data_IF_594743454016
#
_entry.id   IF_594743454016
#
_cell.length_a   1.000
_cell.length_b   1.000
_cell.length_c   1.000
_cell.angle_alpha   90.00
_cell.angle_beta   90.00
_cell.angle_gamma   90.00
#
_symmetry.space_group_name_H-M   'P 1'
#
loop_
_entity.id
_entity.type
_entity.pdbx_description
1 polymer ?
#
# COMPACT_ATOMS: atom_id res chain seq x y z
N UNK A 1 19.87 -12.51 -33.41
CA UNK A 1 20.79 -12.65 -34.32
C UNK A 1 22.25 -11.92 -34.19
N UNK A 2 23.22 -12.08 -33.24
CA UNK A 2 24.39 -10.89 -33.13
C UNK A 2 25.23 -12.00 -33.32
N UNK A 3 26.10 -11.27 -34.75
CA UNK A 3 27.63 -12.06 -35.12
C UNK A 3 28.44 -11.15 -34.29
N UNK A 4 29.43 -11.96 -33.50
CA UNK A 4 30.56 -11.51 -33.18
C UNK A 4 31.18 -11.39 -34.09
N UNK A 5 32.14 -10.19 -33.65
CA UNK A 5 33.12 -9.55 -35.07
C UNK A 5 34.45 -10.96 -34.36
N UNK A 6 34.67 -11.00 -35.82
CA UNK A 6 36.00 -12.30 -36.02
C UNK A 6 37.04 -11.61 -35.29
N UNK A 7 37.99 -12.47 -34.29
CA UNK A 7 38.89 -12.03 -34.25
C UNK A 7 40.51 -11.98 -35.06
N UNK A 8 41.18 -10.93 -34.97
CA UNK A 8 42.53 -11.08 -35.92
C UNK A 8 43.15 -12.19 -35.28
N UNK A 9 43.99 -12.51 -36.08
CA UNK A 9 44.87 -14.16 -35.61
C UNK A 9 46.02 -13.03 -34.92
N UNK A 10 46.70 -13.60 -33.92
CA UNK A 10 48.20 -12.82 -33.58
C UNK A 10 48.63 -14.42 -32.57
N UNK A 11 49.43 -14.91 -33.32
CA UNK A 11 50.37 -15.81 -33.12
C UNK A 11 50.54 -15.60 -31.22
N UNK A 12 49.93 -16.62 -30.13
CA UNK A 12 50.21 -16.22 -28.82
C UNK A 12 49.57 -17.07 -28.20
N UNK A 13 49.91 -18.70 -27.46
CA UNK A 13 48.66 -19.19 -26.95
C UNK A 13 48.27 -18.46 -25.52
N UNK A 14 46.88 -17.73 -26.42
CA UNK A 14 46.39 -17.02 -24.92
C UNK A 14 45.76 -18.03 -24.11
N UNK A 15 46.08 -18.16 -22.82
CA UNK A 15 45.61 -18.85 -21.62
C UNK A 15 44.06 -18.57 -21.69
N UNK A 16 43.07 -19.42 -21.85
CA UNK A 16 42.04 -19.35 -21.88
C UNK A 16 41.40 -20.72 -20.82
N UNK A 17 40.84 -19.75 -19.97
CA UNK A 17 39.63 -20.79 -18.18
C UNK A 17 38.79 -21.07 -18.91
N UNK A 18 38.35 -22.23 -18.68
CA UNK A 18 36.91 -22.92 -18.59
C UNK A 18 36.31 -23.13 -17.37
N UNK A 19 35.25 -22.46 -17.66
CA UNK A 19 34.05 -22.05 -16.60
C UNK A 19 32.53 -22.25 -16.78
N UNK A 20 32.09 -23.12 -15.42
CA UNK A 20 31.20 -24.00 -15.69
C UNK A 20 29.97 -22.93 -14.21
N UNK A 21 29.56 -22.86 -14.93
CA UNK A 21 28.64 -21.37 -13.93
C UNK A 21 26.68 -22.30 -13.86
N UNK A 22 26.49 -23.09 -12.57
CA UNK A 22 25.07 -23.43 -12.76
C UNK A 22 25.44 -24.61 -13.80
N UNK A 23 25.69 -25.22 -14.85
CA UNK A 23 25.11 -25.51 -15.68
C UNK A 23 26.34 -24.83 -17.71
N UNK A 24 25.96 -23.87 -17.22
CA UNK A 24 26.48 -23.10 -18.26
C UNK A 24 27.90 -22.77 -18.47
N UNK A 25 28.70 -23.48 -19.10
CA UNK A 25 30.03 -23.41 -19.63
C UNK A 25 30.50 -22.31 -20.77
N UNK A 26 31.37 -21.45 -20.18
CA UNK A 26 32.07 -20.14 -21.17
C UNK A 26 33.94 -19.96 -21.07
N UNK A 27 34.31 -20.09 -21.71
CA UNK A 27 35.55 -20.14 -22.16
C UNK A 27 36.25 -18.50 -22.13
N UNK A 28 36.91 -18.10 -20.83
CA UNK A 28 37.30 -16.64 -20.55
C UNK A 28 38.94 -16.54 -21.52
N UNK A 29 39.09 -15.78 -21.73
CA UNK A 29 40.57 -15.29 -22.02
C UNK A 29 41.26 -14.46 -20.41
N UNK A 30 42.52 -14.53 -19.93
CA UNK A 30 42.98 -14.16 -19.40
C UNK A 30 43.61 -12.91 -19.64
N UNK A 31 44.20 -12.25 -20.39
CA UNK A 31 44.21 -11.10 -21.10
C UNK A 31 43.19 -10.16 -20.23
N UNK A 32 41.80 -10.53 -20.51
CA UNK A 32 40.13 -9.79 -20.37
C UNK A 32 40.38 -9.74 -18.65
N UNK A 33 40.96 -10.84 -18.08
CA UNK A 33 40.32 -10.77 -16.59
C UNK A 33 41.61 -10.56 -15.91
N UNK A 34 42.63 -10.11 -16.18
CA UNK A 34 43.67 -8.84 -15.71
C UNK A 34 43.45 -7.56 -15.49
N UNK A 35 42.10 -7.03 -15.96
CA UNK A 35 41.16 -5.35 -16.04
C UNK A 35 41.28 -5.93 -14.69
N UNK A 36 40.69 -6.55 -14.40
CA UNK A 36 40.11 -7.09 -12.69
C UNK A 36 40.73 -7.24 -11.79
N UNK A 37 42.05 -7.44 -11.48
CA UNK A 37 42.64 -8.33 -10.68
C UNK A 37 42.20 -9.32 -9.75
N UNK A 38 41.48 -7.95 -9.07
CA UNK A 38 40.77 -8.53 -7.82
C UNK A 38 39.71 -9.37 -7.40
N UNK A 39 39.02 -9.59 -9.11
CA UNK A 39 38.10 -10.62 -9.06
C UNK A 39 38.37 -11.78 -8.87
N UNK A 40 37.36 -12.74 -8.74
CA UNK A 40 37.91 -14.56 -8.34
C UNK A 40 38.25 -15.20 -9.57
N UNK A 41 37.34 -14.68 -10.77
CA UNK A 41 37.99 -15.40 -12.20
C UNK A 41 38.85 -14.81 -12.67
N UNK A 42 39.79 -13.85 -11.95
CA UNK A 42 41.42 -13.28 -12.38
C UNK A 42 42.14 -13.91 -11.24
N UNK A 43 41.68 -14.27 -10.33
CA UNK A 43 42.11 -15.81 -9.33
C UNK A 43 42.59 -16.86 -9.75
N UNK A 44 41.00 -17.08 -9.83
CA UNK A 44 41.45 -18.61 -10.79
C UNK A 44 42.19 -18.68 -12.02
N UNK A 45 42.19 -17.59 -12.69
CA UNK A 45 42.90 -16.97 -14.46
C UNK A 45 44.55 -17.43 -13.71
N UNK A 46 45.11 -16.78 -12.55
CA UNK A 46 46.17 -17.15 -11.84
C UNK A 46 46.84 -18.06 -11.36
N UNK A 47 46.07 -18.95 -10.91
CA UNK A 47 46.08 -19.86 -10.36
C UNK A 47 46.56 -21.08 -11.15
N UNK A 48 48.17 -20.82 -10.75
CA UNK A 48 49.48 -22.01 -11.58
C UNK A 48 49.74 -23.63 -10.92
N UNK A 49 49.22 -23.67 -9.63
CA UNK A 49 49.56 -25.23 -8.79
C UNK A 49 47.88 -25.69 -8.91
N UNK A 50 48.60 -26.92 -9.00
CA UNK A 50 47.33 -27.98 -9.45
C UNK A 50 46.94 -28.80 -8.43
N UNK A 51 47.58 -28.04 -7.01
CA UNK A 51 47.27 -28.74 -5.60
C UNK A 51 45.68 -28.52 -5.35
N UNK A 52 45.33 -29.33 -4.96
CA UNK A 52 43.46 -29.85 -5.00
C UNK A 52 43.42 -29.03 -3.86
N UNK A 53 44.07 -29.02 -2.82
CA UNK A 53 43.79 -27.44 -1.76
C UNK A 53 43.45 -25.96 -2.17
N UNK A 54 44.32 -25.76 -2.90
CA UNK A 54 44.49 -24.26 -3.70
C UNK A 54 43.46 -24.08 -4.74
N UNK A 55 42.86 -25.38 -5.35
CA UNK A 55 41.62 -25.39 -6.05
C UNK A 55 40.41 -25.48 -5.26
N UNK A 56 40.38 -26.37 -4.47
CA UNK A 56 38.72 -26.17 -3.60
C UNK A 56 38.69 -25.24 -3.14
N UNK A 57 39.40 -24.36 -2.68
CA UNK A 57 39.32 -22.28 -2.37
C UNK A 57 38.82 -21.87 -3.36
N UNK A 58 39.07 -22.09 -4.38
CA UNK A 58 38.96 -21.28 -5.23
C UNK A 58 37.50 -21.36 -6.31
N UNK A 59 36.69 -22.45 -6.24
CA UNK A 59 35.60 -23.00 -7.08
C UNK A 59 35.02 -24.44 -6.64
N UNK A 60 33.78 -24.43 -6.82
CA UNK A 60 32.86 -25.70 -5.73
C UNK A 60 33.48 -26.96 -6.21
N UNK A 61 33.98 -27.40 -7.24
CA UNK A 61 34.27 -28.81 -8.41
C UNK A 61 35.22 -27.85 -9.07
N UNK A 62 36.40 -28.73 -9.68
CA UNK A 62 37.07 -29.20 -10.83
C UNK A 62 37.03 -30.21 -11.62
N UNK A 63 37.24 -29.62 -12.89
CA UNK A 63 37.43 -31.27 -14.05
C UNK A 63 38.24 -31.17 -14.44
N UNK A 64 39.88 -31.94 -13.71
CA UNK A 64 41.04 -32.19 -14.43
C UNK A 64 40.78 -32.21 -15.89
N UNK A 65 40.12 -33.12 -16.77
CA UNK A 65 40.32 -33.90 -17.89
C UNK A 65 40.07 -32.98 -18.50
N UNK A 66 39.37 -31.97 -18.67
CA UNK A 66 38.95 -30.67 -19.25
C UNK A 66 39.41 -29.46 -18.97
N UNK A 67 39.81 -29.26 -17.75
CA UNK A 67 40.55 -27.85 -17.01
C UNK A 67 39.32 -26.92 -17.07
N UNK A 68 38.29 -27.50 -16.37
CA UNK A 68 37.03 -27.02 -16.15
C UNK A 68 36.66 -26.42 -14.54
N UNK A 69 36.81 -25.37 -14.73
CA UNK A 69 35.98 -24.87 -12.94
C UNK A 69 34.75 -24.88 -12.78
N UNK A 70 33.80 -25.56 -11.94
CA UNK A 70 32.73 -25.55 -11.59
C UNK A 70 32.30 -24.70 -10.68
N UNK A 71 31.24 -23.54 -10.64
CA UNK A 71 30.48 -22.91 -9.60
C UNK A 71 28.92 -23.14 -9.43
N UNK A 72 28.59 -23.64 -8.56
CA UNK A 72 27.24 -23.92 -8.52
C UNK A 72 26.50 -22.58 -8.12
N UNK A 73 26.68 -21.67 -8.73
CA UNK A 73 25.73 -20.05 -8.96
C UNK A 73 24.90 -19.96 -9.98
N UNK A 74 24.07 -18.80 -9.94
CA UNK A 74 23.63 -18.48 -11.04
C UNK A 74 23.64 -18.24 -12.28
N UNK A 75 23.74 -19.02 -13.36
CA UNK A 75 24.09 -18.55 -14.19
C UNK A 75 23.30 -17.46 -15.54
N UNK A 76 22.50 -16.65 -14.79
CA UNK A 76 21.93 -15.60 -15.76
C UNK A 76 22.40 -14.38 -15.07
N UNK A 77 22.35 -14.28 -14.14
CA UNK A 77 23.50 -13.25 -13.11
C UNK A 77 24.48 -13.31 -13.36
N UNK A 78 25.50 -14.70 -13.59
CA UNK A 78 26.90 -14.80 -13.92
C UNK A 78 27.09 -13.60 -15.69
N UNK A 79 26.45 -14.14 -16.35
CA UNK A 79 26.62 -13.51 -17.62
C UNK A 79 25.98 -12.42 -18.07
N UNK A 80 25.63 -11.36 -17.09
CA UNK A 80 25.63 -10.11 -16.29
C UNK A 80 26.75 -9.63 -15.89
N UNK A 81 27.56 -10.12 -15.22
CA UNK A 81 28.78 -9.91 -14.58
C UNK A 81 29.55 -10.24 -15.80
N UNK A 82 29.96 -10.95 -16.75
CA UNK A 82 31.09 -11.28 -17.23
C UNK A 82 31.54 -9.99 -18.15
N UNK A 83 30.58 -9.40 -18.67
CA UNK A 83 30.03 -8.20 -19.56
C UNK A 83 30.87 -6.98 -18.93
N UNK A 84 31.11 -6.93 -17.41
CA UNK A 84 32.09 -6.18 -17.20
C UNK A 84 33.61 -6.04 -17.55
N UNK A 85 33.95 -7.45 -18.05
CA UNK A 85 35.56 -7.69 -18.26
C UNK A 85 35.57 -7.34 -20.18
N UNK A 86 34.37 -6.93 -20.98
CA UNK A 86 34.33 -6.33 -21.94
C UNK A 86 33.97 -5.06 -21.95
N UNK A 87 33.00 -4.34 -21.62
CA UNK A 87 32.10 -3.51 -21.29
C UNK A 87 33.07 -2.34 -20.51
N UNK A 88 33.23 -2.78 -19.35
CA UNK A 88 33.68 -2.34 -18.05
C UNK A 88 32.39 -1.46 -17.20
N UNK A 89 31.25 -1.79 -17.64
CA UNK A 89 30.02 -1.93 -16.83
C UNK A 89 28.89 -3.03 -16.68
N UNK A 90 28.09 -3.16 -16.04
CA UNK A 90 27.56 -4.22 -15.84
C UNK A 90 26.08 -3.58 -15.41
N UNK A 91 25.29 -4.63 -16.25
CA UNK A 91 23.63 -4.26 -16.44
C UNK A 91 22.94 -5.52 -16.19
N UNK A 92 21.82 -5.02 -15.22
CA UNK A 92 21.04 -6.29 -14.65
C UNK A 92 19.87 -6.46 -15.91
N UNK A 93 19.76 -7.84 -15.96
CA UNK A 93 18.53 -8.30 -16.62
C UNK A 93 17.19 -8.04 -16.06
N UNK A 94 16.17 -7.66 -16.60
CA UNK A 94 14.62 -7.48 -16.42
C UNK A 94 14.28 -8.99 -15.75
N UNK A 95 13.69 -9.12 -14.48
CA UNK A 95 13.43 -9.97 -14.11
C UNK A 95 14.87 -10.50 -13.06
N UNK A 96 15.71 -10.56 -12.73
CA UNK A 96 16.74 -10.99 -11.97
C UNK A 96 16.76 -9.89 -10.50
N UNK A 97 16.46 -10.56 -9.58
CA UNK A 97 16.15 -9.74 -7.84
C UNK A 97 17.84 -9.08 -7.79
N UNK A 98 17.48 -7.71 -7.55
CA UNK A 98 18.41 -6.71 -7.61
C UNK A 98 19.59 -7.21 -6.10
N UNK A 99 18.47 -7.17 -4.84
CA UNK A 99 20.01 -8.01 -3.81
C UNK A 99 20.75 -9.17 -3.99
N UNK A 100 19.81 -10.21 -4.74
CA UNK A 100 20.46 -11.38 -5.15
C UNK A 100 21.68 -11.34 -6.58
N UNK A 101 21.46 -10.73 -7.04
CA UNK A 101 22.74 -9.65 -7.76
C UNK A 101 23.86 -9.20 -7.43
N UNK A 102 23.49 -8.59 -6.30
CA UNK A 102 24.62 -7.61 -5.68
C UNK A 102 25.13 -8.86 -4.63
N UNK A 103 24.26 -9.73 -4.11
CA UNK A 103 25.28 -10.61 -3.38
C UNK A 103 25.97 -11.52 -4.51
N UNK A 104 25.78 -11.93 -5.91
CA UNK A 104 26.69 -12.64 -7.20
C UNK A 104 27.46 -11.60 -7.24
N UNK A 105 27.26 -10.46 -7.12
CA UNK A 105 28.79 -9.46 -7.36
C UNK A 105 29.97 -9.62 -6.32
N UNK A 106 29.08 -9.52 -5.14
CA UNK A 106 30.07 -9.78 -4.05
C UNK A 106 31.11 -10.67 -4.24
N UNK A 107 30.41 -12.02 -4.42
CA UNK A 107 30.50 -12.94 -4.64
C UNK A 107 31.83 -13.37 -5.76
N UNK A 108 31.97 -12.46 -6.69
CA UNK A 108 32.59 -12.77 -8.23
C UNK A 108 33.74 -11.71 -7.95
N UNK A 109 33.42 -11.03 -6.54
CA UNK A 109 34.45 -9.80 -6.03
C UNK A 109 34.42 -8.44 -7.38
N UNK A 110 32.99 -8.36 -7.62
CA UNK A 110 33.24 -6.76 -8.86
C UNK A 110 32.91 -5.99 -7.81
N UNK A 111 33.51 -4.92 -7.77
CA UNK A 111 32.84 -3.48 -7.19
C UNK A 111 31.48 -2.94 -7.96
N UNK A 112 30.34 -2.49 -6.82
CA UNK A 112 29.41 -2.10 -7.30
C UNK A 112 29.59 -0.60 -8.13
N UNK A 113 30.63 0.04 -8.07
CA UNK A 113 30.81 1.39 -9.14
C UNK A 113 30.81 0.99 -10.83
N UNK A 114 31.00 -0.64 -10.59
CA UNK A 114 31.24 -1.19 -12.15
C UNK A 114 29.26 -1.05 -12.61
N UNK A 115 28.60 -1.31 -11.76
CA UNK A 115 27.12 -1.20 -12.05
C UNK A 115 26.95 -0.08 -12.73
N UNK A 116 25.67 -0.13 -13.84
CA UNK A 116 25.30 0.90 -14.13
C UNK A 116 24.16 1.87 -13.88
N UNK A 117 24.06 3.20 -13.95
CA UNK A 117 23.42 3.94 -13.37
C UNK A 117 22.11 3.66 -13.48
N UNK A 118 21.12 3.28 -14.16
CA UNK A 118 19.89 2.70 -14.40
C UNK A 118 19.57 1.64 -13.63
N UNK A 119 20.68 0.72 -13.09
CA UNK A 119 20.76 -0.51 -12.28
C UNK A 119 21.12 -0.17 -10.71
N UNK A 120 21.66 0.80 -10.57
CA UNK A 120 22.31 1.19 -9.86
C UNK A 120 21.09 2.00 -8.40
N UNK A 121 20.25 2.66 -9.79
CA UNK A 121 18.69 3.34 -9.01
C UNK A 121 17.76 2.62 -8.62
N UNK A 122 17.62 0.95 -9.10
CA UNK A 122 16.68 -0.05 -8.92
C UNK A 122 17.34 -0.77 -7.84
N UNK A 123 18.44 -0.96 -7.68
CA UNK A 123 19.71 -1.56 -6.51
C UNK A 123 18.66 -0.53 -5.53
N UNK A 124 18.65 0.85 -5.24
CA UNK A 124 18.81 1.85 -4.01
C UNK A 124 17.70 1.44 -3.80
N UNK A 125 16.17 1.48 -4.74
CA UNK A 125 15.10 1.83 -4.36
C UNK A 125 14.40 0.72 -3.91
N UNK A 126 15.12 -0.60 -4.05
CA UNK A 126 14.86 -1.88 -3.34
C UNK A 126 15.14 -2.20 -1.92
N UNK A 127 16.48 -1.52 -1.94
CA UNK A 127 17.60 -1.16 0.05
C UNK A 127 16.64 -0.02 0.31
N UNK A 128 15.78 0.36 0.14
CA UNK A 128 14.96 1.57 0.60
C UNK A 128 13.46 0.54 1.05
N UNK A 129 12.78 0.14 -0.35
CA UNK A 129 11.77 -0.64 0.60
C UNK A 129 12.04 -1.23 1.40
N UNK A 130 13.37 -2.46 1.40
CA UNK A 130 13.36 -3.78 1.92
C UNK A 130 13.63 -2.38 3.66
N UNK A 131 14.44 -1.47 3.98
CA UNK A 131 14.81 -1.26 4.93
C UNK A 131 13.27 -0.79 5.56
N UNK A 132 12.53 0.21 4.76
CA UNK A 132 11.18 0.51 5.26
C UNK A 132 10.28 -0.46 5.57
N UNK A 133 10.10 -1.62 5.03
CA UNK A 133 9.74 -3.19 5.52
C UNK A 133 10.14 -3.11 7.06
N UNK A 134 11.36 -3.09 7.32
CA UNK A 134 12.35 -3.79 8.64
C UNK A 134 11.86 -2.73 9.39
N UNK A 135 12.22 -1.80 9.57
CA UNK A 135 11.43 -0.44 10.58
C UNK A 135 10.13 -0.66 11.16
N UNK A 136 8.86 -1.13 9.70
CA UNK A 136 7.55 -1.17 10.03
C UNK A 136 7.53 -2.54 10.81
N UNK A 137 7.88 -3.38 10.32
CA UNK A 137 8.04 -4.76 11.39
C UNK A 137 8.58 -4.79 12.55
N UNK A 138 9.76 -3.86 13.24
CA UNK A 138 10.16 -3.74 14.09
C UNK A 138 9.33 -2.62 15.06
N UNK A 139 8.51 -1.82 14.21
CA UNK A 139 7.68 -0.85 15.09
C UNK A 139 6.24 -1.71 15.32
N UNK A 140 5.69 -2.59 14.33
CA UNK A 140 4.81 -3.67 14.83
C UNK A 140 5.33 -4.49 15.95
N UNK A 141 6.67 -5.31 16.35
CA UNK A 141 7.13 -6.29 17.15
C UNK A 141 7.40 -5.72 18.36
N UNK A 142 8.04 -4.07 18.37
CA UNK A 142 7.82 -3.20 19.29
C UNK A 142 6.68 -2.98 20.40
N UNK A 143 5.19 -2.83 19.46
CA UNK A 143 4.04 -3.08 19.79
C UNK A 143 3.47 -3.91 20.77
N UNK A 144 4.06 -5.01 20.06
CA UNK A 144 3.77 -6.56 20.60
C UNK A 144 4.51 -6.75 22.02
N UNK A 145 5.38 -6.18 22.00
CA UNK A 145 6.26 -7.13 23.34
C UNK A 145 5.33 -5.61 24.39
N UNK A 146 4.45 -7.00 25.14
CA UNK A 146 3.81 -6.73 26.33
C UNK A 146 4.38 -6.20 27.41
N UNK A 147 5.09 -6.72 27.80
CA UNK A 147 5.94 -6.08 29.14
C UNK A 147 6.69 -4.98 28.66
N UNK A 148 6.19 -4.01 28.78
CA UNK A 148 6.98 -2.47 29.31
C UNK A 148 8.09 -2.67 30.38
N UNK A 149 9.66 -3.09 29.83
CA UNK A 149 10.37 -2.86 30.64
C UNK A 149 10.29 -2.79 32.38
N UNK A 150 10.89 -3.32 33.12
CA UNK A 150 10.69 -3.26 34.40
C UNK A 150 10.62 -1.98 35.04
N UNK A 151 10.68 -1.04 34.45
CA UNK A 151 10.57 0.66 34.81
C UNK A 151 8.86 1.24 34.42
N UNK A 152 8.16 0.28 33.10
CA UNK A 152 6.67 0.85 33.25
C UNK A 152 6.11 0.92 34.37
N UNK A 153 5.30 2.59 34.40
CA UNK A 153 4.56 2.70 35.71
C UNK A 153 2.99 2.07 34.99
N UNK A 154 2.70 1.57 36.18
CA UNK A 154 0.79 0.65 36.48
C UNK A 154 0.30 1.77 35.39
N UNK A 155 0.11 2.97 35.41
CA UNK A 155 -0.82 3.87 34.18
C UNK A 155 -0.47 3.91 32.62
N UNK A 156 1.15 3.29 32.46
CA UNK A 156 1.36 3.11 30.95
C UNK A 156 1.00 2.02 30.52
N UNK A 157 1.14 0.99 31.31
CA UNK A 157 0.86 -0.47 31.29
C UNK A 157 -1.04 -0.49 30.91
N UNK A 158 -1.81 0.36 31.80
CA UNK A 158 -3.52 0.48 31.39
C UNK A 158 -3.42 0.58 30.27
N UNK A 159 -2.99 1.87 30.03
CA UNK A 159 -2.74 3.07 28.69
C UNK A 159 -2.24 2.29 27.73
N UNK A 160 -1.42 0.92 27.68
CA UNK A 160 -1.15 0.36 26.17
C UNK A 160 -2.07 -0.78 26.13
N UNK A 161 -2.93 -1.30 26.97
CA UNK A 161 -4.17 -2.25 27.03
C UNK A 161 -5.07 -1.92 26.90
N UNK A 162 -5.70 -0.62 27.19
CA UNK A 162 -6.72 -0.03 26.33
C UNK A 162 -6.94 0.37 24.83
N UNK A 163 -5.45 0.57 24.55
CA UNK A 163 -5.04 1.04 23.39
C UNK A 163 -5.16 0.05 22.93
N UNK A 164 -4.70 -1.59 22.90
CA UNK A 164 -4.38 -2.86 22.07
C UNK A 164 -5.99 -3.40 21.85
N UNK A 165 -6.67 -2.96 22.87
CA UNK A 165 -8.17 -3.54 23.10
C UNK A 165 -9.08 -2.60 21.81
N UNK A 166 -8.93 -1.38 22.45
CA UNK A 166 -9.51 -1.00 21.08
C UNK A 166 -9.35 -0.69 19.54
N UNK A 167 -8.05 -0.42 19.17
CA UNK A 167 -7.34 -0.62 17.75
C UNK A 167 -7.29 -2.14 17.31
N UNK A 168 -6.74 -3.03 18.37
CA UNK A 168 -6.23 -4.00 17.60
C UNK A 168 -7.07 -5.37 17.79
N UNK A 169 -8.13 -5.39 16.89
CA UNK A 169 -9.06 -6.69 17.13
C UNK A 169 -8.83 -7.82 17.09
N UNK A 170 -7.06 -8.20 16.51
CA UNK A 170 -6.77 -9.29 16.56
C UNK A 170 -6.16 -9.57 18.11
N UNK A 171 -5.99 -8.98 19.24
CA UNK A 171 -4.99 -9.00 20.35
C UNK A 171 -6.03 -9.79 21.21
N UNK A 172 -7.03 -10.64 20.77
CA UNK A 172 -8.38 -10.73 22.21
C UNK A 172 -9.25 -10.87 21.76
N UNK A 173 -10.29 -11.79 21.88
CA UNK A 173 -11.61 -12.29 21.78
C UNK A 173 -12.50 -11.17 22.05
N UNK A 174 -12.08 -10.33 23.53
CA UNK A 174 -12.57 -9.29 24.10
C UNK A 174 -12.79 -8.30 22.69
N UNK A 175 -11.06 -7.78 22.41
CA UNK A 175 -11.11 -6.55 21.27
C UNK A 175 -11.74 -7.06 20.26
N UNK A 176 -11.89 -8.34 20.20
CA UNK A 176 -13.06 -8.63 18.37
C UNK A 176 -14.86 -8.34 18.83
N UNK A 177 -15.07 -8.75 20.05
CA UNK A 177 -16.65 -8.62 20.15
C UNK A 177 -16.64 -6.85 20.51
N UNK A 178 -15.85 -6.26 20.96
CA UNK A 178 -15.90 -4.95 21.03
C UNK A 178 -16.14 -4.06 19.46
N UNK A 179 -15.42 -4.84 18.85
CA UNK A 179 -15.10 -4.02 17.20
C UNK A 179 -16.43 -4.66 17.07
N UNK A 180 -17.06 -5.99 16.40
CA UNK A 180 -18.06 -6.52 15.76
C UNK A 180 -19.35 -5.31 16.85
N UNK A 181 -19.57 -5.38 18.41
CA UNK A 181 -20.24 -4.50 18.96
C UNK A 181 -20.07 -3.11 18.02
N UNK A 182 -19.16 -2.67 17.82
CA UNK A 182 -19.13 -1.48 17.52
C UNK A 182 -19.85 -1.25 15.69
N UNK A 183 -19.13 -2.16 15.15
CA UNK A 183 -20.01 -2.23 13.68
C UNK A 183 -21.28 -2.14 13.69
N UNK A 184 -21.79 -3.58 15.02
CA UNK A 184 -23.51 -3.60 14.45
C UNK A 184 -23.97 -2.16 15.13
N UNK A 185 -23.64 -1.41 16.23
CA UNK A 185 -23.90 0.26 16.37
C UNK A 185 -23.99 1.10 15.05
N UNK A 186 -23.08 1.04 14.83
CA UNK A 186 -23.27 2.18 13.01
C UNK A 186 -24.07 1.18 11.74
N UNK A 187 -24.18 0.22 12.15
CA UNK A 187 -25.62 -0.43 11.07
C UNK A 187 -26.31 0.04 11.64
N UNK A 188 -26.51 0.05 12.89
CA UNK A 188 -28.23 0.05 13.85
C UNK A 188 -28.31 1.40 13.59
N UNK A 189 -27.54 2.37 14.02
CA UNK A 189 -27.68 3.64 13.60
C UNK A 189 -27.97 4.08 12.73
N UNK A 190 -27.33 3.98 11.47
CA UNK A 190 -27.45 3.71 9.73
C UNK A 190 -28.92 3.41 9.61
N UNK A 191 -29.79 2.53 10.18
CA UNK A 191 -31.05 1.97 9.82
C UNK A 191 -31.57 2.89 10.64
N UNK A 192 -31.90 3.09 11.92
CA UNK A 192 -32.61 4.27 12.56
C UNK A 192 -32.61 5.39 11.73
N UNK A 193 -31.78 5.69 11.39
CA UNK A 193 -31.55 7.11 10.15
C UNK A 193 -32.37 6.90 9.24
N UNK A 194 -32.57 5.91 8.68
CA UNK A 194 -33.17 5.41 6.98
C UNK A 194 -34.98 5.55 8.08
N UNK A 195 -35.48 4.58 8.62
CA UNK A 195 -36.52 4.64 9.32
C UNK A 195 -36.96 5.69 9.86
N UNK A 196 -36.38 6.63 9.97
CA UNK A 196 -36.77 7.66 10.82
C UNK A 196 -37.26 8.44 9.57
N UNK A 197 -37.18 8.11 8.24
CA UNK A 197 -37.86 9.27 6.92
C UNK A 197 -39.24 8.61 7.11
N UNK A 198 -39.48 7.33 7.20
CA UNK A 198 -40.53 6.41 6.40
C UNK A 198 -41.49 7.52 7.30
N UNK A 199 -42.42 7.92 6.61
CA UNK A 199 -44.07 8.69 6.66
C UNK A 199 -45.03 8.04 7.97
N UNK A 200 -44.65 6.31 8.11
CA UNK A 200 -45.16 5.66 8.57
C UNK A 200 -44.57 5.41 9.85
N UNK A 201 -43.29 5.91 9.91
CA UNK A 201 -43.12 5.86 11.40
C UNK A 201 -42.78 7.63 12.13
N UNK A 202 -43.35 8.14 11.35
CA UNK A 202 -43.29 9.72 12.10
C UNK A 202 -44.40 9.78 12.80
N UNK A 203 -44.43 10.80 13.95
CA UNK A 203 -45.56 11.38 14.77
C UNK A 203 -45.87 12.58 14.91
N UNK A 204 -47.06 13.18 14.91
CA UNK A 204 -47.38 14.23 14.80
C UNK A 204 -47.09 15.00 16.19
N UNK A 205 -46.33 15.94 16.14
CA UNK A 205 -46.27 16.58 17.96
C UNK A 205 -47.50 17.46 18.05
N UNK A 206 -47.60 17.43 19.30
CA UNK A 206 -48.22 18.82 19.65
C UNK A 206 -48.45 19.95 18.48
N UNK A 207 -47.91 20.69 17.94
CA UNK A 207 -47.48 21.74 17.19
C UNK A 207 -48.08 21.49 15.86
N UNK A 208 -48.22 20.32 15.54
CA UNK A 208 -48.35 19.64 14.02
C UNK A 208 -47.23 19.47 12.77
N UNK A 209 -45.85 19.39 13.81
CA UNK A 209 -44.83 18.94 13.08
C UNK A 209 -44.72 17.38 12.74
N UNK A 210 -43.70 17.03 12.10
CA UNK A 210 -43.90 15.93 11.95
C UNK A 210 -42.27 15.31 12.80
N UNK A 211 -42.41 14.76 13.77
CA UNK A 211 -41.30 14.54 14.82
C UNK A 211 -40.75 12.83 14.60
N UNK A 212 -39.68 12.56 14.70
CA UNK A 212 -39.32 11.37 14.76
C UNK A 212 -39.71 10.01 15.94
N UNK A 213 -39.98 9.27 16.20
CA UNK A 213 -41.03 8.33 17.09
C UNK A 213 -40.17 7.94 18.05
N UNK A 214 -40.36 8.65 19.21
CA UNK A 214 -39.19 8.17 20.51
C UNK A 214 -38.48 6.98 20.84
N UNK A 215 -39.26 5.83 20.46
CA UNK A 215 -38.15 4.48 20.42
C UNK A 215 -37.04 4.62 20.03
N UNK A 216 -37.28 5.38 18.07
CA UNK A 216 -35.62 5.50 17.30
C UNK A 216 -34.73 6.45 17.88
N UNK A 217 -35.64 7.35 18.62
CA UNK A 217 -34.44 8.66 19.51
C UNK A 217 -33.81 8.20 20.41
N UNK A 218 -34.94 7.09 21.52
CA UNK A 218 -34.20 6.82 22.15
C UNK A 218 -32.71 5.82 21.73
N UNK A 219 -32.91 4.54 20.65
CA UNK A 219 -32.29 3.96 19.84
C UNK A 219 -31.07 5.07 19.84
N UNK A 220 -31.48 6.30 19.01
CA UNK A 220 -30.10 6.81 18.24
C UNK A 220 -29.34 7.25 19.27
N UNK A 221 -30.12 7.59 20.25
CA UNK A 221 -29.28 7.87 21.81
C UNK A 221 -28.23 7.35 22.29
N UNK A 222 -28.57 6.06 22.12
CA UNK A 222 -28.10 4.47 23.12
C UNK A 222 -26.69 4.37 22.21
N UNK A 223 -27.06 4.63 20.58
CA UNK A 223 -25.67 4.26 19.77
C UNK A 223 -24.82 5.64 19.51
N UNK A 224 -25.12 6.93 19.98
CA UNK A 224 -24.42 7.74 20.15
C UNK A 224 -23.36 7.69 21.59
N UNK A 225 -24.17 7.66 22.40
CA UNK A 225 -23.60 7.00 23.91
C UNK A 225 -22.07 6.21 23.76
N UNK A 226 -22.78 5.09 22.89
CA UNK A 226 -21.72 4.15 22.56
C UNK A 226 -20.35 4.56 21.77
N UNK A 227 -21.11 5.41 20.87
CA UNK A 227 -19.81 6.20 19.86
C UNK A 227 -18.38 7.13 20.54
N UNK A 228 -19.60 7.97 21.41
CA UNK A 228 -18.71 8.41 22.56
C UNK A 228 -17.47 7.99 23.83
N UNK A 229 -18.33 6.82 24.13
CA UNK A 229 -17.25 6.37 25.40
C UNK A 229 -16.36 5.69 24.50
N UNK A 230 -16.39 5.06 22.75
CA UNK A 230 -15.37 4.83 22.03
C UNK A 230 -14.45 5.19 22.36
N UNK A 231 -14.89 6.73 21.44
CA UNK A 231 -14.33 7.83 21.21
C UNK A 231 -13.25 7.98 22.28
N UNK A 232 -14.07 8.34 23.44
CA UNK A 232 -13.66 8.85 25.06
C UNK A 232 -11.78 7.75 25.41
N UNK A 233 -12.51 6.38 25.42
CA UNK A 233 -11.76 5.03 25.99
C UNK A 233 -10.41 5.78 24.18
N UNK A 234 -10.27 5.57 23.68
CA UNK A 234 -9.52 6.22 22.53
C UNK A 234 -8.61 7.03 22.92
N UNK A 235 -8.80 8.03 23.07
CA UNK A 235 -8.54 9.34 23.71
C UNK A 235 -7.84 9.67 24.65
N UNK A 236 -8.62 9.07 25.59
CA UNK A 236 -7.79 8.31 26.86
C UNK A 236 -6.78 7.55 26.35
N UNK A 237 -6.26 6.89 26.25
CA UNK A 237 -5.45 5.04 25.83
C UNK A 237 -4.50 6.05 24.81
N UNK A 238 -4.52 7.61 24.21
CA UNK A 238 -3.71 7.50 22.81
C UNK A 238 -2.00 8.51 23.59
N UNK A 239 -1.32 8.50 23.32
CA UNK A 239 0.25 8.82 23.87
C UNK A 239 0.49 10.24 23.23
N UNK A 240 -0.19 10.75 22.09
CA UNK A 240 -0.20 11.76 21.54
C UNK A 240 -1.67 12.84 21.14
N UNK A 241 -1.99 13.42 22.09
CA UNK A 241 -3.20 13.83 21.90
C UNK A 241 -3.76 14.44 20.57
N UNK A 242 -2.99 15.74 20.13
CA UNK A 242 -3.08 16.53 19.14
C UNK A 242 -2.95 15.72 17.81
N UNK A 243 -1.32 14.75 17.76
CA UNK A 243 -2.14 13.57 16.24
C UNK A 243 -3.26 12.73 16.31
N UNK A 244 -3.52 12.50 17.57
CA UNK A 244 -5.04 11.40 17.48
C UNK A 244 -5.87 12.35 17.15
N UNK A 245 -6.79 13.85 17.34
CA UNK A 245 -7.44 14.29 17.08
C UNK A 245 -7.28 14.25 16.02
N UNK A 246 -6.26 14.78 14.91
CA UNK A 246 -5.92 15.16 13.54
C UNK A 246 -5.98 13.91 12.70
N UNK A 247 -5.77 12.82 13.11
CA UNK A 247 -5.85 11.57 12.57
C UNK A 247 -7.39 11.64 11.44
N UNK A 248 -7.06 10.79 10.42
CA UNK A 248 -8.57 11.04 9.58
C UNK A 248 -9.54 10.28 10.05
N UNK A 249 -9.54 9.25 10.73
CA UNK A 249 -10.38 7.98 11.03
C UNK A 249 -10.81 8.58 12.62
N UNK A 250 -10.24 9.57 13.37
CA UNK A 250 -10.43 10.15 15.19
C UNK A 250 -11.10 11.37 14.46
N UNK A 251 -10.89 11.92 13.25
CA UNK A 251 -12.00 13.54 12.50
C UNK A 251 -13.28 12.80 12.85
N UNK A 252 -13.63 11.57 11.61
CA UNK A 252 -14.76 10.74 11.19
C UNK A 252 -15.29 10.89 12.60
N UNK A 253 -14.97 10.19 13.32
CA UNK A 253 -14.93 9.71 14.50
C UNK A 253 -16.16 10.69 15.27
N UNK A 254 -15.04 11.72 15.36
CA UNK A 254 -15.41 13.07 15.90
C UNK A 254 -16.88 13.90 15.07
N UNK A 255 -16.47 13.92 13.93
CA UNK A 255 -17.58 13.88 13.01
C UNK A 255 -19.01 13.34 13.12
N UNK A 256 -19.22 12.12 13.66
CA UNK A 256 -20.39 11.36 14.10
C UNK A 256 -20.86 11.73 14.84
N UNK A 257 -20.45 12.04 15.83
CA UNK A 257 -21.04 12.41 17.07
C UNK A 257 -21.21 13.72 17.20
N UNK A 258 -20.59 14.91 16.62
CA UNK A 258 -20.60 16.32 16.90
C UNK A 258 -21.80 16.35 16.96
N UNK A 259 -22.80 16.26 15.83
CA UNK A 259 -23.71 16.78 15.52
C UNK A 259 -25.24 16.39 16.70
N UNK A 260 -25.04 15.77 16.98
CA UNK A 260 -25.98 15.21 18.56
C UNK A 260 -25.50 15.82 19.45
N UNK A 261 -23.95 16.45 19.66
CA UNK A 261 -23.99 17.52 21.20
C UNK A 261 -24.31 18.80 20.63
N UNK A 262 -24.08 19.42 19.59
CA UNK A 262 -24.60 20.55 18.91
C UNK A 262 -25.92 20.81 18.94
N UNK A 263 -26.85 19.76 18.40
CA UNK A 263 -28.19 20.14 19.00
C UNK A 263 -28.51 19.90 20.21
N UNK A 264 -27.88 18.96 21.01
CA UNK A 264 -28.16 19.41 22.70
C UNK A 264 -28.14 20.50 23.24
N UNK A 265 -26.87 21.00 22.86
CA UNK A 265 -26.49 22.28 23.05
C UNK A 265 -27.48 23.26 22.88
N UNK A 266 -27.75 23.42 21.96
CA UNK A 266 -28.70 24.27 21.40
C UNK A 266 -29.80 24.17 22.08
N UNK A 267 -30.47 23.47 22.46
CA UNK A 267 -31.91 22.63 22.75
C UNK A 267 -31.57 23.13 24.22
N UNK A 268 -30.51 22.81 25.04
CA UNK A 268 -30.09 23.31 26.47
C UNK A 268 -29.53 24.44 26.61
N UNK A 269 -28.77 25.24 26.15
CA UNK A 269 -28.51 26.31 26.26
C UNK A 269 -29.35 27.51 26.26
N UNK A 270 -30.29 27.83 25.94
CA UNK A 270 -31.33 28.37 25.70
C UNK A 270 -30.87 29.62 24.39
N UNK A 271 -30.12 29.14 24.02
CA UNK A 271 -29.93 30.61 22.61
C UNK A 271 -30.70 30.23 21.54
N UNK A 272 -32.28 29.68 21.66
CA UNK A 272 -33.37 29.91 21.26
C UNK A 272 -34.23 31.10 21.65
N UNK A 273 -33.40 31.78 22.99
CA UNK A 273 -34.40 33.09 23.20
C UNK A 273 -33.68 34.17 22.24
N UNK A 274 -32.21 34.32 21.21
CA UNK A 274 -31.53 34.97 21.10
C UNK A 274 -31.94 34.69 19.53
N UNK A 275 -31.95 34.28 19.23
CA UNK A 275 -31.56 34.18 17.43
C UNK A 275 -33.52 33.41 17.19
N UNK A 276 -33.67 34.10 15.78
CA UNK A 276 -35.09 33.46 15.30
C UNK A 276 -35.59 32.08 15.00
N UNK A 277 -36.35 31.55 15.83
CA UNK A 277 -37.15 29.98 15.76
C UNK A 277 -36.82 29.83 14.36
N UNK A 278 -36.63 30.57 13.24
CA UNK A 278 -36.63 29.46 11.71
C UNK A 278 -35.56 29.74 11.28
N UNK A 279 -34.11 29.96 11.96
CA UNK A 279 -32.73 30.04 12.03
C UNK A 279 -32.13 28.76 12.54
N UNK A 280 -33.14 28.32 13.53
CA UNK A 280 -32.27 27.51 14.59
C UNK A 280 -32.87 26.08 13.87
N UNK A 281 -34.38 26.34 13.74
CA UNK A 281 -34.55 25.14 13.21
C UNK A 281 -33.78 24.96 11.76
N UNK A 282 -33.34 25.51 10.64
CA UNK A 282 -32.60 25.42 9.93
C UNK A 282 -31.40 24.87 10.65
N UNK A 283 -30.54 24.99 11.44
CA UNK A 283 -30.04 25.10 11.61
C UNK A 283 -30.00 23.57 12.10
N UNK A 284 -30.61 22.93 13.10
CA UNK A 284 -31.15 21.59 13.45
C UNK A 284 -31.15 20.46 12.25
N UNK A 285 -31.84 21.44 11.54
CA UNK A 285 -32.17 20.42 9.89
C UNK A 285 -31.23 19.87 9.17
N UNK A 286 -30.15 21.11 9.21
CA UNK A 286 -28.80 20.69 8.64
C UNK A 286 -28.11 19.81 9.20
N UNK A 287 -27.87 19.97 10.86
CA UNK A 287 -27.10 18.79 11.62
C UNK A 287 -27.53 17.59 11.18
N UNK A 288 -28.82 17.52 11.48
CA UNK A 288 -29.50 16.52 11.17
C UNK A 288 -28.97 15.86 9.63
N UNK A 289 -28.69 16.21 8.50
CA UNK A 289 -27.89 15.61 7.50
C UNK A 289 -26.75 15.24 7.68
N UNK A 290 -25.91 15.98 9.02
CA UNK A 290 -24.75 15.19 9.09
C UNK A 290 -24.66 14.44 9.20
N UNK A 291 -25.69 13.57 10.25
CA UNK A 291 -25.53 11.92 10.78
C UNK A 291 -25.15 11.32 9.90
N UNK A 292 -25.36 11.28 8.62
CA UNK A 292 -24.78 10.30 7.50
C UNK A 292 -23.41 9.99 7.41
N UNK A 293 -22.53 11.28 8.09
CA UNK A 293 -20.68 11.12 8.43
C UNK A 293 -20.75 9.76 9.10
N UNK A 294 -21.56 9.03 9.76
CA UNK A 294 -22.15 7.88 10.78
C UNK A 294 -21.76 6.56 10.18
N UNK A 295 -21.89 6.71 8.94
CA UNK A 295 -21.63 5.18 7.76
C UNK A 295 -19.97 5.37 7.61
N UNK A 296 -19.57 6.93 7.41
CA UNK A 296 -18.03 6.62 6.79
C UNK A 296 -17.11 5.37 8.61
N UNK A 297 -17.88 5.73 9.21
CA UNK A 297 -17.35 4.87 10.52
C UNK A 297 -16.67 3.66 10.33
N UNK A 298 -17.67 3.21 8.80
CA UNK A 298 -17.61 1.69 8.64
C UNK A 298 -15.95 1.26 8.21
N UNK A 299 -15.49 2.67 7.52
CA UNK A 299 -13.92 2.60 7.36
C UNK A 299 -13.20 1.96 8.24
N UNK A 300 -12.98 2.47 9.53
CA UNK A 300 -12.50 1.67 10.47
C UNK A 300 -12.40 0.22 10.88
N UNK A 301 -13.46 -0.29 10.29
CA UNK A 301 -14.32 -1.33 10.73
C UNK A 301 -13.91 -2.62 9.27
N UNK A 302 -13.18 -2.01 7.74
CA UNK A 302 -13.01 -3.07 6.79
C UNK A 302 -11.17 -2.36 6.56
N UNK A 303 -10.67 -3.53 6.93
CA UNK A 303 -9.21 -3.21 6.26
C UNK A 303 -9.48 -3.00 4.26
N UNK A 304 -10.35 -3.27 3.45
CA UNK A 304 -10.88 -3.24 2.12
C UNK A 304 -10.73 -1.38 2.24
N UNK A 305 -11.90 -1.28 3.13
CA UNK A 305 -12.43 0.49 2.82
C UNK A 305 -11.03 0.92 3.63
N UNK A 306 -10.33 0.87 4.45
CA UNK A 306 -8.90 1.28 4.36
C UNK A 306 -7.96 1.51 3.46
N UNK A 307 -8.13 0.62 2.82
CA UNK A 307 -6.71 0.25 1.38
C UNK A 307 -7.30 0.76 0.55
N UNK A 308 -8.86 0.80 0.22
CA UNK A 308 -9.12 1.91 -0.96
C UNK A 308 -9.52 3.68 -0.70
N UNK A 309 -9.27 3.86 0.85
CA UNK A 309 -9.17 5.33 0.92
C UNK A 309 -7.67 5.39 0.99
N UNK A 310 -6.98 4.89 1.32
CA UNK A 310 -5.67 5.23 0.75
C UNK A 310 -4.71 5.22 -0.27
N UNK A 311 -5.47 4.23 -1.35
CA UNK A 311 -5.29 4.23 -2.89
C UNK A 311 -5.99 6.07 -3.48
N UNK A 312 -7.12 6.56 -2.88
CA UNK A 312 -7.86 7.30 -3.61
C UNK A 312 -6.81 8.21 -2.85
N UNK A 313 -6.45 8.65 -1.80
CA UNK A 313 -5.54 9.60 -1.18
C UNK A 313 -4.25 9.77 -2.26
N UNK A 314 -3.62 8.51 -2.33
CA UNK A 314 -2.55 8.16 -3.13
C UNK A 314 -2.43 8.94 -4.32
N UNK A 315 -3.52 8.57 -5.75
CA UNK A 315 -4.24 9.19 -6.40
C UNK A 315 -4.86 10.20 -6.73
N UNK A 316 -4.65 11.02 -5.11
CA UNK A 316 -5.34 12.24 -5.65
C UNK A 316 -5.12 13.22 -6.33
N UNK A 317 -3.94 13.31 -7.13
CA UNK A 317 -3.43 14.26 -8.48
C UNK A 317 -3.99 13.83 -9.53
N UNK A 318 -4.36 12.67 -9.61
CA UNK A 318 -4.22 11.82 -10.94
C UNK A 318 -6.54 12.03 -10.87
N UNK A 319 -7.17 11.65 -10.07
CA UNK A 319 -8.41 12.23 -9.68
C UNK A 319 -8.61 13.72 -10.10
N UNK A 320 -7.70 14.52 -9.34
CA UNK A 320 -7.51 16.03 -9.54
C UNK A 320 -7.76 16.50 -11.37
N UNK A 321 -6.60 15.83 -11.92
CA UNK A 321 -6.32 16.14 -13.00
C UNK A 321 -7.79 15.32 -14.10
N UNK A 322 -8.14 14.39 -13.51
CA UNK A 322 -9.75 13.68 -14.17
C UNK A 322 -11.04 14.71 -14.17
N UNK A 323 -10.69 15.15 -12.74
CA UNK A 323 -11.99 16.47 -12.39
C UNK A 323 -12.26 17.70 -13.05
N UNK A 324 -10.23 18.15 -13.59
CA UNK A 324 -9.88 19.23 -14.30
C UNK A 324 -10.59 18.78 -15.77
N UNK A 325 -9.98 18.11 -16.66
CA UNK A 325 -10.07 17.67 -18.16
C UNK A 325 -11.97 17.41 -17.90
N UNK A 326 -12.64 17.14 -16.62
CA UNK A 326 -14.24 16.96 -16.96
C UNK A 326 -14.74 18.17 -17.14
N UNK A 327 -14.10 18.78 -16.29
CA UNK A 327 -14.51 20.10 -15.67
C UNK A 327 -14.70 21.00 -17.17
N UNK A 328 -13.31 21.42 -17.47
CA UNK A 328 -13.37 22.11 -18.80
C UNK A 328 -14.57 20.99 -20.44
N UNK A 329 -14.45 19.88 -20.36
CA UNK A 329 -15.04 19.21 -21.39
C UNK A 329 -16.71 19.50 -20.72
N UNK A 330 -16.79 19.43 -19.73
CA UNK A 330 -18.79 19.22 -19.69
C UNK A 330 -19.04 21.00 -20.25
N UNK A 331 -17.73 21.98 -19.66
CA UNK A 331 -18.15 23.91 -19.99
C UNK A 331 -17.82 23.60 -21.45
N UNK A 332 -16.98 22.80 -21.90
CA UNK A 332 -17.25 23.55 -23.89
C UNK A 332 -18.12 22.38 -24.24
N UNK A 333 -18.82 21.20 -24.14
CA UNK A 333 -19.86 20.86 -25.10
C UNK A 333 -21.24 21.17 -24.35
N UNK A 334 -21.54 21.84 -22.64
CA UNK A 334 -22.35 22.40 -22.59
C UNK A 334 -22.77 23.88 -23.38
N UNK A 335 -21.55 24.42 -23.48
CA UNK A 335 -21.59 25.90 -24.31
C UNK A 335 -22.18 25.61 -25.70
N UNK A 336 -21.27 24.65 -26.82
CA UNK A 336 -21.65 24.43 -27.65
C UNK A 336 -22.68 23.78 -27.93
N UNK A 337 -23.56 22.74 -27.18
CA UNK A 337 -24.96 22.26 -26.88
C UNK A 337 -26.27 23.48 -26.93
N UNK A 338 -26.05 24.13 -25.64
CA UNK A 338 -26.58 25.54 -26.08
C UNK A 338 -26.54 26.18 -27.31
N UNK A 339 -25.53 26.70 -28.23
CA UNK A 339 -25.53 27.47 -29.00
C UNK A 339 -25.99 26.56 -30.37
N UNK A 340 -26.48 25.31 -30.35
CA UNK A 340 -26.79 24.51 -31.12
C UNK A 340 -28.29 24.36 -31.29
N UNK A 341 -28.79 24.42 -29.66
CA UNK A 341 -30.34 24.09 -29.50
C UNK A 341 -30.67 25.38 -29.41
N UNK A 342 -30.45 26.43 -28.57
CA UNK A 342 -31.36 27.46 -27.98
C UNK A 342 -32.32 27.95 -28.82
N UNK A 343 -31.74 28.02 -30.48
CA UNK A 343 -33.04 28.41 -31.76
C UNK A 343 -34.20 27.83 -31.46
N UNK A 344 -34.06 26.77 -31.38
CA UNK A 344 -35.28 25.51 -31.58
C UNK A 344 -36.65 25.49 -30.61
N UNK A 345 -37.59 25.69 -31.17
CA UNK A 345 -38.72 26.02 -30.78
C UNK A 345 -38.62 25.20 -29.19
N UNK A 346 -38.91 24.15 -29.22
CA UNK A 346 -39.15 23.35 -27.63
C UNK A 346 -37.55 23.10 -27.14
N UNK A 347 -36.96 23.69 -27.40
CA UNK A 347 -35.21 23.45 -26.70
C UNK A 347 -35.45 23.24 -25.40
N UNK A 348 -34.70 22.49 -24.37
CA UNK A 348 -34.36 22.09 -23.40
C UNK A 348 -33.36 23.09 -23.05
N UNK A 349 -32.67 23.31 -23.50
CA UNK A 349 -31.04 24.05 -23.53
C UNK A 349 -31.56 25.50 -23.44
N UNK A 350 -31.93 25.72 -22.14
CA UNK A 350 -32.06 26.88 -21.41
C UNK A 350 -31.01 28.38 -21.12
N UNK A 351 -30.22 27.79 -20.96
CA UNK A 351 -28.80 28.40 -20.42
C UNK A 351 -27.55 27.51 -20.68
N UNK A 352 -26.68 28.18 -20.45
CA UNK A 352 -25.30 27.34 -20.34
C UNK A 352 -25.20 26.91 -19.11
N UNK A 353 -25.68 27.42 -17.95
CA UNK A 353 -25.33 26.89 -16.30
C UNK A 353 -26.55 25.40 -16.65
N UNK A 354 -27.59 25.56 -16.91
CA UNK A 354 -28.57 24.49 -17.34
C UNK A 354 -28.02 23.36 -18.23
N UNK A 355 -27.37 23.38 -18.81
CA UNK A 355 -26.76 22.65 -20.11
C UNK A 355 -25.50 22.00 -19.32
N UNK A 356 -25.21 22.54 -18.35
CA UNK A 356 -24.36 21.76 -17.84
C UNK A 356 -24.89 20.44 -17.04
N UNK A 357 -25.95 20.07 -16.77
CA UNK A 357 -26.68 18.94 -16.08
C UNK A 357 -26.70 17.81 -17.77
N UNK A 358 -27.39 18.22 -18.33
CA UNK A 358 -26.90 17.45 -19.51
C UNK A 358 -25.44 16.84 -19.83
N UNK A 359 -24.58 17.81 -20.08
CA UNK A 359 -23.08 17.31 -20.67
C UNK A 359 -22.67 16.49 -19.41
N UNK A 360 -22.70 16.77 -18.04
CA UNK A 360 -22.31 15.77 -16.86
C UNK A 360 -23.08 14.18 -17.11
N UNK A 361 -24.49 14.23 -17.10
CA UNK A 361 -25.07 13.22 -17.23
C UNK A 361 -24.31 12.50 -18.20
N UNK A 362 -24.50 12.59 -19.67
CA UNK A 362 -23.99 12.54 -20.76
C UNK A 362 -22.22 11.89 -20.60
N UNK A 363 -21.41 12.89 -20.50
CA UNK A 363 -19.76 12.15 -20.38
C UNK A 363 -19.28 11.69 -19.75
N UNK A 364 -20.78 11.33 -18.07
CA UNK A 364 -20.43 10.25 -16.84
C UNK A 364 -20.81 8.71 -17.13
N UNK A 365 -21.69 8.76 -18.37
CA UNK A 365 -22.67 7.85 -19.22
C UNK A 365 -24.04 7.53 -18.34
N UNK A 366 -24.40 8.63 -17.33
CA UNK A 366 -25.26 8.14 -16.72
C UNK A 366 -26.63 8.12 -17.91
N UNK A 367 -26.78 9.28 -18.14
CA UNK A 367 -27.69 9.58 -19.54
C UNK A 367 -29.49 9.25 -18.80
N UNK A 368 -29.86 10.10 -17.98
CA UNK A 368 -30.90 10.63 -17.50
C UNK A 368 -32.34 10.13 -18.76
N UNK A 369 -32.11 11.20 -19.78
CA UNK A 369 -33.08 10.92 -20.96
C UNK A 369 -33.47 12.66 -20.49
N UNK A 370 -33.46 13.28 -19.38
CA UNK A 370 -34.23 14.28 -18.75
C UNK A 370 -34.21 15.31 -20.00
N UNK A 371 -32.66 15.66 -20.14
CA UNK A 371 -32.30 16.76 -20.92
C UNK A 371 -31.39 16.15 -22.46
N UNK A 372 -32.05 16.16 -23.91
CA UNK A 372 -31.71 15.95 -24.95
C UNK A 372 -31.19 16.60 -25.93
N UNK A 373 -30.08 16.54 -26.54
CA UNK A 373 -30.53 17.49 -27.93
C UNK A 373 -31.59 17.12 -28.92
N UNK A 374 -31.88 18.04 -29.69
CA UNK A 374 -33.33 17.66 -30.99
C UNK A 374 -32.40 17.60 -32.29
N UNK A 375 -31.74 18.80 -32.27
CA UNK A 375 -31.48 19.12 -33.62
C UNK A 375 -30.13 18.17 -34.53
N UNK A 376 -30.03 18.09 -35.23
CA UNK A 376 -28.94 17.33 -35.89
C UNK A 376 -27.24 17.68 -35.28
N UNK A 377 -26.80 19.22 -35.24
CA UNK A 377 -25.77 19.86 -35.00
C UNK A 377 -25.51 19.23 -33.53
N UNK A 378 -26.66 19.43 -32.84
CA UNK A 378 -26.84 19.38 -31.27
C UNK A 378 -26.54 17.47 -30.73
N UNK A 379 -27.42 16.42 -31.99
CA UNK A 379 -27.03 15.21 -31.76
C UNK A 379 -25.70 14.72 -32.35
N UNK A 380 -24.87 15.63 -33.04
CA UNK A 380 -23.10 15.65 -33.26
C UNK A 380 -22.16 15.79 -31.62
N UNK A 381 -22.86 16.75 -31.54
CA UNK A 381 -22.35 17.45 -30.15
C UNK A 381 -22.19 16.28 -29.05
N UNK A 382 -23.73 15.55 -28.64
CA UNK A 382 -23.96 14.45 -28.14
C UNK A 382 -22.77 13.41 -28.51
N UNK A 383 -22.81 13.13 -29.61
CA UNK A 383 -21.65 11.75 -29.93
C UNK A 383 -20.72 12.16 -29.59
N UNK A 384 -19.54 13.41 -30.28
CA UNK A 384 -18.48 13.95 -29.57
C UNK A 384 -18.23 14.08 -27.97
N UNK A 385 -19.58 14.36 -27.15
CA UNK A 385 -19.48 14.56 -25.83
C UNK A 385 -19.57 12.93 -25.24
N UNK A 386 -20.40 12.10 -25.29
CA UNK A 386 -20.22 10.75 -24.70
C UNK A 386 -18.45 10.29 -25.08
N UNK A 387 -17.79 10.21 -26.22
CA UNK A 387 -16.75 9.47 -26.70
C UNK A 387 -15.45 10.21 -25.47
N UNK A 388 -15.68 11.50 -25.80
CA UNK A 388 -14.51 12.34 -24.98
C UNK A 388 -14.51 11.83 -23.77
N UNK A 389 -16.00 11.60 -22.79
CA UNK A 389 -16.12 11.04 -21.71
C UNK A 389 -15.84 9.73 -21.29
N UNK A 390 -16.39 9.12 -22.01
CA UNK A 390 -15.72 7.67 -22.06
C UNK A 390 -14.17 7.43 -21.97
N UNK A 391 -13.68 8.47 -22.70
CA UNK A 391 -11.82 8.41 -22.86
C UNK A 391 -11.77 9.03 -21.81
N UNK A 392 -12.51 10.08 -21.14
CA UNK A 392 -11.78 10.70 -19.93
C UNK A 392 -11.67 10.01 -18.96
N UNK A 393 -12.96 9.06 -18.75
CA UNK A 393 -13.09 7.94 -17.40
C UNK A 393 -12.24 7.12 -17.64
N UNK A 394 -11.69 6.24 -18.66
CA UNK A 394 -10.69 5.29 -18.69
C UNK A 394 -9.49 5.88 -18.41
N UNK A 395 -8.93 6.58 -18.73
CA UNK A 395 -7.56 7.07 -18.03
C UNK A 395 -6.64 7.17 -17.32
N UNK A 396 -7.34 7.43 -15.96
CA UNK A 396 -6.93 7.24 -14.86
C UNK A 396 -7.31 5.91 -13.86
N UNK A 397 -8.18 4.87 -14.62
CA UNK A 397 -8.48 3.90 -13.89
C UNK A 397 -7.34 2.91 -13.66
N UNK A 398 -6.47 3.01 -14.79
CA UNK A 398 -5.18 2.43 -14.29
C UNK A 398 -3.97 2.44 -13.39
N UNK A 399 -3.29 3.87 -13.19
CA UNK A 399 -2.90 4.46 -12.20
C UNK A 399 -3.24 3.86 -10.48
N UNK A 400 -5.13 3.90 -10.28
CA UNK A 400 -5.66 3.93 -9.56
C UNK A 400 -5.78 2.38 -9.03
N UNK A 401 -5.49 1.69 -10.36
CA UNK A 401 -5.80 0.33 -9.48
C UNK A 401 -4.48 -0.27 -9.37
N UNK A 402 -3.25 0.12 -9.92
CA UNK A 402 -1.82 0.00 -9.82
C UNK A 402 -1.53 0.23 -8.72
N UNK A 403 -1.74 1.90 -7.71
CA UNK A 403 -1.55 2.29 -6.46
C UNK A 403 -2.59 1.29 -5.35
N UNK A 404 -3.62 0.51 -5.73
CA UNK A 404 -4.27 -0.36 -4.99
C UNK A 404 -3.82 -1.80 -5.06
N UNK A 405 -3.16 -2.03 -5.75
CA UNK A 405 -2.20 -2.92 -6.03
C UNK A 405 -1.16 -3.34 -5.47
N UNK A 406 -0.18 -2.41 -5.82
CA UNK A 406 1.17 -2.05 -4.95
C UNK A 406 0.56 -1.75 -3.28
N UNK A 407 -0.35 -1.08 -3.02
CA UNK A 407 -0.54 -0.98 -1.57
C UNK A 407 -1.06 -2.15 -0.97
N UNK A 408 -1.88 -3.11 -1.05
CA UNK A 408 -1.90 -3.93 -1.40
C UNK A 408 -1.28 -5.12 -0.40
N UNK A 409 -0.40 -5.27 -1.55
CA UNK A 409 1.01 -6.52 -1.89
C UNK A 409 2.13 -5.84 -0.94
N UNK A 410 1.77 -4.83 -0.57
CA UNK A 410 3.06 -4.23 0.58
C UNK A 410 2.43 -4.27 1.84
N UNK A 411 1.42 -3.87 2.15
CA UNK A 411 0.19 -4.42 3.55
C UNK A 411 0.39 -6.51 3.44
N UNK A 412 0.38 -7.18 2.58
CA UNK A 412 0.55 -8.67 2.85
C UNK A 412 2.19 -8.69 2.68
N UNK A 413 3.15 -8.30 2.34
CA UNK A 413 4.67 -8.73 2.62
C UNK A 413 4.76 -8.31 3.85
N UNK A 414 4.13 -6.88 4.10
CA UNK A 414 4.43 -6.73 6.38
C UNK A 414 4.16 -7.46 6.83
N UNK A 415 2.31 -8.10 6.73
CA UNK A 415 1.85 -9.07 7.68
C UNK A 415 2.68 -10.56 7.52
N UNK A 416 3.21 -11.20 6.21
CA UNK A 416 4.25 -11.93 6.30
C UNK A 416 5.18 -12.36 7.08
N UNK A 417 5.94 -11.19 6.89
CA UNK A 417 7.11 -10.45 7.43
C UNK A 417 7.15 -10.78 8.58
N UNK A 418 6.52 -10.13 9.67
CA UNK A 418 5.93 -9.99 10.93
C UNK A 418 5.75 -11.53 11.71
N UNK A 419 4.71 -11.79 10.46
CA UNK A 419 4.37 -13.72 11.27
C UNK A 419 5.64 -14.32 11.28
N UNK A 420 6.92 -14.04 10.54
CA UNK A 420 7.90 -15.40 10.31
C UNK A 420 8.76 -14.54 11.55
N UNK A 421 9.16 -13.36 11.70
CA UNK A 421 9.78 -12.61 12.71
C UNK A 421 9.29 -13.20 14.20
N UNK A 422 7.79 -12.90 14.35
CA UNK A 422 7.24 -13.91 15.35
C UNK A 422 7.80 -15.27 15.78
N UNK A 423 7.45 -16.15 14.74
CA UNK A 423 7.71 -17.28 14.65
C UNK A 423 8.93 -17.46 14.91
N UNK A 424 10.49 -17.00 14.25
CA UNK A 424 11.64 -17.03 14.76
C UNK A 424 12.15 -16.80 16.14
N UNK A 425 10.97 -15.53 17.07
CA UNK A 425 11.56 -15.34 18.67
C UNK A 425 10.37 -16.20 18.97
N UNK A 426 9.72 -16.81 18.91
CA UNK A 426 8.87 -18.38 19.58
C UNK A 426 9.85 -19.14 19.82
N UNK A 427 10.46 -19.84 18.44
CA UNK A 427 11.47 -20.64 18.13
C UNK A 427 12.86 -20.86 18.92
N UNK A 428 13.40 -19.35 19.23
CA UNK A 428 14.40 -18.68 19.52
C UNK A 428 14.12 -18.79 21.63
N UNK A 429 13.12 -18.35 21.33
CA UNK A 429 12.26 -18.58 23.24
C UNK A 429 12.12 -19.79 23.26
N UNK A 430 12.31 -20.86 22.94
CA UNK A 430 12.05 -22.15 23.09
C UNK A 430 13.43 -22.84 23.36
N UNK A 431 14.05 -22.24 22.60
CA UNK A 431 15.49 -23.25 22.66
C UNK A 431 16.13 -22.49 23.82
N UNK A 432 16.26 -21.05 24.25
CA UNK A 432 16.78 -20.45 25.70
C UNK A 432 16.58 -21.05 26.47
N UNK A 433 14.98 -21.86 26.59
CA UNK A 433 14.75 -22.64 28.06
C UNK A 433 15.40 -23.52 28.02
N UNK A 434 15.78 -24.56 27.17
CA UNK A 434 16.99 -26.27 26.79
C UNK A 434 18.13 -25.61 27.28
N UNK A 435 18.75 -24.22 26.82
CA UNK A 435 20.09 -24.08 26.78
C UNK A 435 20.84 -23.40 27.91
N UNK A 436 20.40 -23.68 28.98
CA UNK A 436 21.35 -23.11 30.46
C UNK A 436 22.51 -24.04 31.06
N UNK A 437 22.90 -24.60 29.76
CA UNK A 437 24.35 -24.87 29.97
C UNK A 437 25.05 -25.25 28.44
N UNK A 438 26.18 -23.93 28.87
CA UNK A 438 27.10 -23.65 27.90
C UNK A 438 27.13 -23.30 26.61
N UNK A 439 27.81 -22.07 26.65
CA UNK A 439 28.57 -21.47 25.85
C UNK A 439 27.80 -20.02 25.17
N UNK A 440 28.38 -18.83 25.08
CA UNK A 440 28.01 -17.83 24.78
C UNK A 440 29.07 -17.34 23.15
N UNK A 441 27.94 -17.53 22.53
CA UNK A 441 28.14 -17.25 20.91
C UNK A 441 27.89 -16.14 20.39
N UNK A 442 28.49 -15.43 20.40
CA UNK A 442 28.64 -13.63 19.60
C UNK A 442 28.64 -13.77 18.62
N UNK A 443 26.90 -13.63 17.91
CA UNK A 443 26.71 -13.43 16.88
C UNK A 443 27.11 -11.63 16.90
N UNK A 444 27.45 -11.43 15.56
CA UNK A 444 27.75 -10.21 15.08
C UNK A 444 27.03 -9.28 14.62
N UNK A 445 25.83 -8.34 14.79
CA UNK A 445 24.95 -7.37 14.14
C UNK A 445 25.13 -6.76 13.68
N UNK A 446 25.66 -7.94 12.54
CA UNK A 446 25.75 -6.86 11.07
C UNK A 446 25.17 -8.01 10.43
N UNK A 447 24.91 -9.13 10.44
CA UNK A 447 24.27 -10.26 9.33
C UNK A 447 22.71 -10.95 9.35
N UNK A 448 22.07 -9.90 10.83
CA UNK A 448 21.01 -10.69 10.85
C UNK A 448 19.56 -10.19 9.84
N UNK A 449 19.71 -9.03 9.01
CA UNK A 449 18.90 -8.77 8.18
C UNK A 449 19.18 -9.00 6.81
N UNK A 450 20.16 -9.53 6.48
CA UNK A 450 20.51 -10.93 4.83
C UNK A 450 19.62 -11.96 5.45
N UNK A 451 19.95 -12.95 6.37
CA UNK A 451 19.74 -14.12 6.70
C UNK A 451 18.14 -14.34 6.07
N UNK A 452 17.26 -13.24 6.12
CA UNK A 452 15.94 -14.02 6.13
C UNK A 452 15.58 -14.55 4.91
N UNK A 453 15.91 -13.90 3.67
CA UNK A 453 15.60 -14.03 2.07
C UNK A 453 16.05 -15.51 1.97
N UNK A 454 17.11 -15.87 2.41
CA UNK A 454 17.72 -16.96 1.75
C UNK A 454 17.97 -18.35 2.33
N UNK A 455 17.25 -18.41 3.51
CA UNK A 455 16.36 -19.86 4.17
C UNK A 455 15.46 -20.65 3.64
N UNK A 456 14.76 -19.73 2.44
CA UNK A 456 13.01 -20.79 1.73
C UNK A 456 14.00 -22.16 1.31
N UNK A 457 15.21 -21.79 0.51
CA UNK A 457 15.69 -22.98 -0.39
C UNK A 457 16.10 -23.91 0.25
N UNK A 458 16.44 -24.31 1.77
CA UNK A 458 17.12 -25.18 2.59
C UNK A 458 15.69 -25.76 3.53
N UNK A 459 14.98 -25.13 3.34
CA UNK A 459 13.93 -25.80 3.95
C UNK A 459 12.70 -26.79 3.04
N UNK A 460 12.98 -26.23 2.13
CA UNK A 460 11.91 -27.25 0.81
C UNK A 460 12.84 -28.35 0.43
N UNK A 461 14.39 -28.22 0.42
CA UNK A 461 15.48 -29.10 0.26
C UNK A 461 15.12 -30.97 1.20
N UNK A 462 14.61 -30.56 2.37
CA UNK A 462 14.63 -31.11 3.33
C UNK A 462 13.63 -32.03 3.72
N UNK A 463 12.14 -31.15 2.91
CA UNK A 463 11.20 -32.33 2.84
C UNK A 463 10.58 -33.17 1.51
N UNK A 464 11.63 -33.42 0.88
CA UNK A 464 11.69 -33.60 -0.44
C UNK A 464 12.26 -35.28 -0.47
N UNK A 465 13.20 -35.36 0.85
CA UNK A 465 14.01 -36.80 1.15
C UNK A 465 13.59 -37.44 2.71
N UNK A 466 12.42 -37.09 3.13
CA UNK A 466 11.38 -38.40 3.87
C UNK A 466 10.41 -38.52 3.08
#
# INVERSE_FOLDING_TARGET
>A
MWTLPKPGYRDGAEKQIAVNVGGVRLALRGDMLDRYPESRLAEVARCTTRSFDAISSLCDDYEPAKGEFYFDRDPDSFKCIVEVYYFGEVHMKKGICPMCFMKEMEFWRIDSSCLDECCKSNVREKEEELAEIADKVKAILDDLDIDGGPLATRSERIRKFLWRLMEKPESSWVARAITVASFLFVLASSLVMCLATLPELQVQDADGHLAEHPTLDTIETACVCWFTLEYGLRFASASEKMRFVLSFLNMVDLAAIAPFYIVLALTHLGATAAMDLTDVQRAVQALRVMRVARILKLARHSSGLQTLTYALRRSFAELGLLLTYMGVGIFVFSALGYTMEHSHPETMFRSIPHSFWWAIITMTTVGYGDVYPKTALGRCNAALSFLCGVVAIALPVHPIINNFVVYYNKQKVLETAARHELELMELHGTFGQVGDKHETLRVSRSDSHIAILTDERRVVKKRSVS
#
